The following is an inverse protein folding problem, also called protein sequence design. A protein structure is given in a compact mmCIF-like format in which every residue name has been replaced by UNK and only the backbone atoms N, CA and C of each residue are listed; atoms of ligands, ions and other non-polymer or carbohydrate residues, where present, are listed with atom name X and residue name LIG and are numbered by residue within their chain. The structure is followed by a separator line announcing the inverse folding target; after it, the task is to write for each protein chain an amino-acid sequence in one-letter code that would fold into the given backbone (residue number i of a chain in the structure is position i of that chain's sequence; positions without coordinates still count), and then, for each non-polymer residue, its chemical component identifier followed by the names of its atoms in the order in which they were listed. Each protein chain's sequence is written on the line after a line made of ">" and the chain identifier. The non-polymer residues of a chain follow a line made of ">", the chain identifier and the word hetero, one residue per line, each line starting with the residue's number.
data_IF_906737027181
#
_entry.id   IF_906737027181
#
_cell.length_a   1.000
_cell.length_b   1.000
_cell.length_c   1.000
_cell.angle_alpha   90.00
_cell.angle_beta   90.00
_cell.angle_gamma   90.00
#
_symmetry.space_group_name_H-M   'P 1'
#
loop_
_entity.id
_entity.type
_entity.pdbx_description
1 polymer ?
#
# COMPACT_ATOMS: atom_id res chain seq x y z
N UNK A 1 -5.78 30.11 -7.31
CA UNK A 1 -6.00 30.52 -6.35
C UNK A 1 -5.14 31.76 -5.82
N UNK A 2 -4.11 32.13 -6.09
CA UNK A 2 -3.20 33.00 -5.82
C UNK A 2 -3.69 34.41 -6.63
N UNK A 3 -4.01 34.22 -8.03
CA UNK A 3 -4.54 35.20 -8.61
C UNK A 3 -6.22 35.84 -8.38
N UNK A 4 -6.61 34.76 -7.61
CA UNK A 4 -7.88 35.27 -6.96
C UNK A 4 -8.03 36.27 -6.28
N UNK A 5 -7.27 36.25 -5.00
CA UNK A 5 -7.89 36.88 -3.65
C UNK A 5 -6.13 38.16 -3.52
N UNK A 6 -5.57 38.83 -5.05
CA UNK A 6 -4.96 39.87 -4.50
C UNK A 6 -3.97 39.88 -3.10
N UNK A 7 -3.95 38.77 -2.88
CA UNK A 7 -2.13 38.52 -1.97
C UNK A 7 -1.25 38.40 -2.67
N UNK A 8 -0.14 39.03 -1.95
CA UNK A 8 1.26 38.51 -2.18
C UNK A 8 1.08 36.80 -1.88
N UNK A 9 2.07 36.04 -2.10
CA UNK A 9 1.79 34.98 -2.49
C UNK A 9 2.81 34.03 -1.01
N UNK A 10 3.43 35.55 -0.21
CA UNK A 10 4.60 34.96 0.41
C UNK A 10 3.50 35.08 1.82
N UNK A 11 2.46 36.23 2.00
CA UNK A 11 1.94 36.26 3.16
C UNK A 11 0.90 35.07 3.07
N UNK A 12 0.41 34.73 1.49
CA UNK A 12 -0.60 33.28 1.76
C UNK A 12 -0.25 32.21 2.09
N UNK A 13 1.31 32.17 1.62
CA UNK A 13 2.33 30.82 2.20
C UNK A 13 2.54 30.98 3.53
N UNK A 14 2.64 31.90 4.19
CA UNK A 14 2.54 32.03 5.82
C UNK A 14 1.18 31.90 6.95
N UNK A 15 0.37 32.23 5.86
CA UNK A 15 -1.48 31.90 6.69
C UNK A 15 -1.14 30.83 6.39
N UNK A 16 -1.40 30.13 5.39
CA UNK A 16 -1.64 28.37 5.60
C UNK A 16 -0.83 27.39 5.52
N UNK A 17 0.54 27.98 6.24
CA UNK A 17 1.69 26.85 6.78
C UNK A 17 1.81 27.16 7.69
N UNK A 18 1.73 28.59 8.79
CA UNK A 18 2.26 28.82 9.74
C UNK A 18 0.77 29.08 11.11
N UNK A 19 0.07 30.10 10.40
CA UNK A 19 -1.33 30.09 10.95
C UNK A 19 -2.15 29.40 11.10
N UNK A 20 -2.48 28.47 9.93
CA UNK A 20 -3.43 27.46 9.77
C UNK A 20 -3.11 26.16 9.94
N UNK A 21 -1.66 25.99 10.05
CA UNK A 21 -1.13 24.84 10.03
C UNK A 21 -0.65 23.90 8.85
N UNK A 22 -1.35 24.16 8.28
CA UNK A 22 -1.76 23.45 6.27
C UNK A 22 -0.34 23.20 5.62
N UNK A 23 -0.33 21.73 5.80
CA UNK A 23 0.66 21.07 4.80
C UNK A 23 -0.22 20.65 3.51
N UNK A 24 1.22 20.35 2.46
CA UNK A 24 0.65 20.05 1.05
C UNK A 24 0.22 18.78 1.12
N UNK A 25 -0.91 18.20 1.21
CA UNK A 25 -0.97 16.80 0.85
C UNK A 25 -0.51 16.36 -0.19
N UNK A 26 0.34 15.65 0.11
CA UNK A 26 1.22 14.61 -0.88
C UNK A 26 0.11 13.66 -1.33
N UNK A 27 -0.54 13.39 -2.50
CA UNK A 27 -1.42 12.59 -3.51
C UNK A 27 -0.24 11.13 -3.43
N UNK A 28 0.19 10.46 -2.64
CA UNK A 28 0.55 9.35 -3.05
C UNK A 28 0.01 8.67 -4.05
N UNK A 29 1.21 8.27 -5.42
CA UNK A 29 0.42 7.38 -6.27
C UNK A 29 -0.06 5.88 -6.19
N UNK A 30 -1.14 6.49 -5.70
CA UNK A 30 -1.82 4.69 -5.56
C UNK A 30 -2.34 4.00 -6.65
N UNK A 31 -2.22 2.99 -7.34
CA UNK A 31 -2.39 1.98 -8.42
C UNK A 31 -3.99 2.68 -8.12
N UNK A 32 -4.06 3.29 -9.47
CA UNK A 32 -5.86 3.50 -9.76
C UNK A 32 -6.07 2.60 -10.37
N UNK A 33 -7.38 1.91 -9.81
CA UNK A 33 -7.81 0.43 -10.02
C UNK A 33 -9.26 1.38 -11.45
N UNK A 34 -8.92 0.86 -12.25
CA UNK A 34 -9.78 0.89 -13.41
C UNK A 34 -10.69 0.10 -13.05
N UNK A 35 -11.88 1.06 -13.93
CA UNK A 35 -13.57 0.31 -13.49
C UNK A 35 -13.32 -1.27 -14.02
N UNK A 36 -12.53 -2.01 -14.71
CA UNK A 36 -12.61 -3.58 -15.09
C UNK A 36 -12.07 -3.96 -14.21
N UNK A 37 -10.60 -3.43 -13.28
CA UNK A 37 -10.27 -3.97 -12.22
C UNK A 37 -10.84 -4.02 -10.61
N UNK A 38 -12.13 -2.61 -10.73
CA UNK A 38 -13.31 -2.83 -9.43
C UNK A 38 -14.28 -4.07 -9.90
N UNK A 39 -14.68 -3.41 -11.41
CA UNK A 39 -15.56 -5.07 -11.23
C UNK A 39 -15.35 -6.41 -11.04
N UNK A 40 -14.17 -6.84 -11.02
CA UNK A 40 -13.51 -8.24 -11.16
C UNK A 40 -13.42 -8.39 -9.85
N UNK A 41 -12.79 -7.31 -8.72
CA UNK A 41 -12.31 -7.53 -7.56
C UNK A 41 -13.71 -8.18 -6.37
N UNK A 42 -14.48 -7.16 -7.20
CA UNK A 42 -16.25 -7.00 -6.83
C UNK A 42 -17.38 -8.19 -7.01
N UNK A 43 -16.52 -9.09 -8.33
CA UNK A 43 -17.35 -10.47 -8.58
C UNK A 43 -16.56 -11.46 -7.28
N UNK A 44 -15.15 -11.23 -7.49
CA UNK A 44 -14.51 -12.04 -6.82
C UNK A 44 -14.58 -12.32 -5.23
N UNK A 45 -14.87 -11.16 -4.90
CA UNK A 45 -15.20 -11.02 -3.39
C UNK A 45 -16.31 -11.26 -3.03
N UNK A 46 -17.36 -11.08 -3.85
CA UNK A 46 -18.95 -12.12 -3.70
C UNK A 46 -18.80 -13.29 -3.47
N UNK A 47 -17.83 -14.02 -4.58
CA UNK A 47 -17.46 -15.25 -4.83
C UNK A 47 -16.91 -15.96 -3.32
N UNK A 48 -15.90 -15.18 -2.82
CA UNK A 48 -15.30 -15.88 -1.38
C UNK A 48 -16.29 -15.93 -0.36
N UNK A 49 -17.34 -14.47 -0.45
CA UNK A 49 -18.23 -14.48 1.11
C UNK A 49 -19.42 -15.63 0.65
N UNK A 50 -19.68 -15.94 -0.11
CA UNK A 50 -20.41 -17.25 -0.21
C UNK A 50 -19.79 -19.11 0.02
N UNK A 51 -18.74 -18.59 -0.53
CA UNK A 51 -17.66 -20.15 -0.41
C UNK A 51 -17.36 -19.81 1.38
N UNK A 52 -16.93 -18.68 1.87
CA UNK A 52 -17.18 -18.80 2.95
C UNK A 52 -17.95 -18.89 3.68
N UNK A 53 -19.40 -18.97 3.82
CA UNK A 53 -20.67 -19.22 4.51
C UNK A 53 -20.81 -21.00 4.17
N UNK A 54 -19.70 -21.50 3.44
CA UNK A 54 -19.99 -22.80 3.27
C UNK A 54 -18.57 -23.95 3.93
N UNK A 55 -17.55 -22.94 3.98
CA UNK A 55 -16.07 -23.67 4.17
C UNK A 55 -15.68 -22.48 5.16
N UNK A 56 -14.86 -23.73 6.46
CA UNK A 56 -14.16 -22.70 7.46
C UNK A 56 -13.16 -22.33 6.79
N UNK A 57 -12.34 -21.31 7.16
CA UNK A 57 -11.29 -20.14 6.92
C UNK A 57 -10.24 -21.17 6.85
N UNK A 58 -10.43 -22.02 7.71
CA UNK A 58 -9.44 -23.33 8.72
C UNK A 58 -8.42 -24.09 7.25
N UNK A 59 -9.17 -24.18 6.45
CA UNK A 59 -9.20 -25.16 5.13
C UNK A 59 -8.14 -24.10 4.22
N UNK A 60 -8.16 -22.89 4.47
CA UNK A 60 -7.53 -21.89 3.25
C UNK A 60 -5.88 -21.72 3.69
N UNK A 61 -5.49 -22.21 2.68
CA UNK A 61 -4.05 -21.39 3.11
C UNK A 61 -3.42 -20.71 2.00
N UNK A 62 -2.89 -19.68 2.64
CA UNK A 62 -2.24 -18.46 1.96
C UNK A 62 -0.93 -18.74 1.45
N UNK A 63 -0.45 -18.19 0.42
CA UNK A 63 0.76 -18.27 -0.05
C UNK A 63 1.72 -16.79 -0.27
N UNK A 64 2.37 -15.89 -0.41
CA UNK A 64 2.79 -15.09 -1.10
C UNK A 64 4.24 -14.99 -0.55
N UNK A 65 4.77 -14.25 -1.90
CA UNK A 65 6.18 -13.64 -1.68
C UNK A 65 6.74 -12.47 -1.54
N UNK A 66 7.73 -12.56 -0.18
CA UNK A 66 7.99 -11.21 -0.29
C UNK A 66 9.86 -10.75 -0.28
N UNK A 67 9.94 -9.79 -0.83
CA UNK A 67 11.41 -9.38 -1.08
C UNK A 67 12.04 -8.68 0.13
N UNK A 68 12.79 -9.32 0.93
CA UNK A 68 13.67 -9.41 2.01
C UNK A 68 15.33 -8.21 1.33
N UNK A 69 15.77 -7.05 2.33
CA UNK A 69 16.79 -6.52 2.28
C UNK A 69 17.42 -6.67 2.84
N UNK A 70 18.79 -6.78 2.93
CA UNK A 70 19.57 -7.06 4.27
C UNK A 70 20.18 -5.72 4.28
N UNK A 71 20.23 -5.00 5.21
CA UNK A 71 20.58 -3.72 5.57
C UNK A 71 22.29 -3.68 4.93
N UNK A 72 22.43 -2.62 4.75
CA UNK A 72 23.97 -2.20 4.21
C UNK A 72 24.91 -1.96 5.09
N UNK A 73 24.92 -2.25 6.29
CA UNK A 73 25.30 -2.10 7.29
C UNK A 73 26.87 -3.49 7.60
N UNK A 74 26.34 -4.27 6.92
CA UNK A 74 27.31 -5.79 6.50
C UNK A 74 27.79 -5.66 5.08
N UNK A 75 27.64 -4.96 4.28
CA UNK A 75 27.90 -5.03 2.98
C UNK A 75 29.00 -3.89 2.47
N UNK A 76 29.82 -3.93 3.27
CA UNK A 76 30.95 -3.51 2.85
C UNK A 76 32.00 -3.48 1.17
N UNK A 77 31.33 -4.42 0.77
CA UNK A 77 32.35 -5.69 -0.32
C UNK A 77 31.27 -5.68 -1.77
N UNK A 78 30.51 -4.75 -1.92
CA UNK A 78 29.35 -4.57 -3.03
C UNK A 78 28.99 -5.98 -3.64
N UNK A 79 28.70 -6.98 -3.05
CA UNK A 79 27.47 -7.56 -3.23
C UNK A 79 26.03 -7.27 -2.67
N UNK A 80 25.11 -6.88 -3.85
CA UNK A 80 24.08 -7.34 -3.30
C UNK A 80 23.70 -8.61 -3.43
N UNK A 81 23.55 -8.86 -1.95
CA UNK A 81 23.09 -10.80 -2.12
C UNK A 81 20.94 -10.36 -1.88
N UNK A 82 20.42 -10.60 -2.95
CA UNK A 82 19.15 -11.00 -2.93
C UNK A 82 18.62 -12.35 -2.50
N UNK A 83 17.95 -12.46 -1.10
CA UNK A 83 17.83 -13.85 -0.76
C UNK A 83 16.11 -13.49 -1.01
N UNK A 84 15.52 -14.39 -1.89
CA UNK A 84 14.02 -14.83 -2.02
C UNK A 84 13.87 -15.65 -0.75
N UNK A 85 13.44 -15.30 0.33
CA UNK A 85 12.23 -16.25 1.37
C UNK A 85 11.07 -16.61 0.89
N UNK A 86 10.76 -18.26 0.65
CA UNK A 86 9.34 -17.93 0.06
C UNK A 86 8.77 -18.78 2.00
N UNK A 87 7.60 -18.08 2.45
CA UNK A 87 6.70 -18.76 3.28
C UNK A 87 5.83 -19.39 2.98
N UNK A 88 5.90 -20.58 3.29
CA UNK A 88 4.58 -21.40 3.11
C UNK A 88 3.87 -21.55 4.88
N UNK A 89 2.69 -20.62 4.55
CA UNK A 89 2.07 -20.89 6.22
C UNK A 89 1.35 -22.13 6.22
N UNK A 90 2.37 -22.86 6.51
CA UNK A 90 1.89 -24.94 6.96
C UNK A 90 0.71 -24.42 8.14
N UNK A 91 -0.48 -24.53 7.79
CA UNK A 91 -1.74 -25.01 8.85
C UNK A 91 -1.29 -26.50 9.20
N UNK A 92 -0.73 -26.73 10.39
CA UNK A 92 -0.52 -28.05 11.21
C UNK A 92 -1.87 -28.88 11.02
N UNK A 93 -1.66 -29.91 10.70
CA UNK A 93 -2.93 -31.19 10.66
C UNK A 93 -2.88 -31.35 12.30
N UNK A 94 -4.06 -31.74 12.55
CA UNK A 94 -4.97 -32.79 13.67
C UNK A 94 -5.77 -33.05 13.21
#
# INVERSE_FOLDING_TARGET
>A
MTLELKFLLESLRTIVKKDLGMFSFKRKPVNFLSQSIQGKRLARSRGFLNRYATVSLDKVVFSDEKWFTVEEALTNKGLNFITMVSYSLRTIDW
#
